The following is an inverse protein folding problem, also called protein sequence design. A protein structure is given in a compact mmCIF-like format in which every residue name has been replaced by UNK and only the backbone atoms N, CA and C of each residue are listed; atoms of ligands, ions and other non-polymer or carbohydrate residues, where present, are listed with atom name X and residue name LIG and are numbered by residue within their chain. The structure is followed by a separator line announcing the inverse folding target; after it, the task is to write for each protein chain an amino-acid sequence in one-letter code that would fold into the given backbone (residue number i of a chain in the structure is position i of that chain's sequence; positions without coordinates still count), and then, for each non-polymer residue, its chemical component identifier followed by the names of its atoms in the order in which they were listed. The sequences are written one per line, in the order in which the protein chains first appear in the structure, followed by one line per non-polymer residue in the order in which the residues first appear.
data_IF_282209369379
#
_entry.id   IF_282209369379
#
_cell.length_a   1.000
_cell.length_b   1.000
_cell.length_c   1.000
_cell.angle_alpha   90.00
_cell.angle_beta   90.00
_cell.angle_gamma   90.00
#
_symmetry.space_group_name_H-M   'P 1'
#
loop_
_entity.id
_entity.type
_entity.pdbx_description
1 polymer ?
#
# COMPACT_ATOMS: atom_id res chain seq x y z
N UNK A 1 -22.14 -28.03 -15.73
CA UNK A 1 -20.82 -28.30 -16.13
C UNK A 1 -19.87 -27.55 -15.26
N UNK A 2 -18.78 -28.48 -14.99
CA UNK A 2 -17.59 -28.25 -13.86
C UNK A 2 -16.61 -27.97 -15.20
N UNK A 3 -16.15 -27.04 -15.35
CA UNK A 3 -14.37 -26.61 -15.75
C UNK A 3 -13.80 -26.88 -14.89
N UNK A 4 -12.64 -27.89 -14.90
CA UNK A 4 -11.39 -28.18 -14.22
C UNK A 4 -10.42 -26.97 -14.74
N UNK A 5 -10.19 -26.49 -13.08
CA UNK A 5 -8.63 -25.47 -13.40
C UNK A 5 -7.71 -26.14 -13.31
N UNK A 6 -7.00 -26.58 -13.86
CA UNK A 6 -5.45 -27.34 -13.94
C UNK A 6 -4.61 -26.25 -13.00
N UNK A 7 -4.54 -26.61 -11.89
CA UNK A 7 -3.51 -26.34 -11.20
C UNK A 7 -1.46 -26.49 -11.16
N UNK A 8 -1.36 -25.59 -12.26
CA UNK A 8 0.45 -25.90 -12.13
C UNK A 8 0.82 -25.31 -10.62
N UNK A 9 2.07 -25.96 -10.21
CA UNK A 9 2.38 -26.08 -8.83
C UNK A 9 2.91 -24.44 -8.33
N UNK A 10 2.66 -23.84 -7.24
CA UNK A 10 3.12 -22.55 -6.76
C UNK A 10 4.65 -22.56 -6.43
N UNK A 11 5.40 -21.86 -6.81
CA UNK A 11 6.38 -20.94 -6.89
C UNK A 11 6.61 -20.23 -5.55
N UNK A 12 6.62 -20.47 -4.35
CA UNK A 12 6.48 -18.94 -3.24
C UNK A 12 7.61 -18.25 -3.53
N UNK A 13 7.27 -17.30 -3.70
CA UNK A 13 8.32 -16.08 -3.46
C UNK A 13 8.04 -14.81 -2.67
N UNK A 14 8.12 -15.68 -1.14
CA UNK A 14 8.01 -14.78 0.32
C UNK A 14 9.10 -13.30 -0.27
N UNK A 15 8.28 -12.38 -0.38
CA UNK A 15 9.23 -10.50 -0.28
C UNK A 15 8.59 -10.47 1.42
N UNK A 16 9.23 -11.06 2.15
CA UNK A 16 9.13 -10.61 3.61
C UNK A 16 9.91 -8.75 3.51
N UNK A 17 8.66 -7.85 4.02
CA UNK A 17 8.90 -7.17 4.55
C UNK A 17 9.40 -6.99 5.95
N UNK A 18 10.74 -6.40 5.97
CA UNK A 18 11.52 -6.15 7.42
C UNK A 18 10.72 -4.95 8.03
N UNK A 19 9.67 -4.85 8.32
CA UNK A 19 9.37 -4.06 9.63
C UNK A 19 10.49 -3.72 11.02
N UNK A 20 11.18 -2.78 10.70
CA UNK A 20 12.20 -2.10 11.80
C UNK A 20 11.31 -1.81 13.41
N UNK A 21 11.57 -2.88 14.02
CA UNK A 21 11.43 -2.88 15.53
C UNK A 21 12.15 -2.29 16.34
N UNK A 22 12.23 -1.03 16.63
CA UNK A 22 13.42 -0.53 18.09
C UNK A 22 13.00 -1.15 18.82
N UNK A 23 13.83 -2.43 19.62
CA UNK A 23 13.80 -3.04 20.76
C UNK A 23 14.78 -2.01 21.74
N UNK A 24 14.36 -1.52 22.41
CA UNK A 24 14.82 -0.72 23.61
C UNK A 24 15.63 -1.46 24.12
N UNK A 25 17.08 -1.81 24.16
CA UNK A 25 17.94 -2.78 24.97
C UNK A 25 18.26 -2.30 26.35
N UNK A 26 17.07 -2.28 27.28
CA UNK A 26 17.52 -1.97 28.50
C UNK A 26 18.57 -2.73 29.22
N UNK A 27 20.33 -1.90 29.19
CA UNK A 27 21.02 -2.94 29.84
C UNK A 27 21.19 -2.95 31.40
N UNK A 28 21.14 -4.03 31.89
CA UNK A 28 20.96 -4.09 33.53
C UNK A 28 22.41 -4.60 33.81
N UNK A 29 23.31 -3.25 33.59
CA UNK A 29 24.50 -3.27 34.69
C UNK A 29 24.88 -3.71 35.75
N UNK A 30 25.39 -5.13 36.18
CA UNK A 30 25.59 -5.43 37.96
C UNK A 30 26.86 -4.44 38.34
N UNK A 31 26.70 -4.19 38.95
CA UNK A 31 27.52 -3.51 40.12
C UNK A 31 28.41 -4.78 40.60
N UNK A 32 29.38 -4.21 40.65
CA UNK A 32 30.94 -4.98 41.24
C UNK A 32 31.14 -4.68 42.70
N UNK A 33 31.08 -5.34 43.49
CA UNK A 33 31.27 -6.02 44.81
C UNK A 33 32.32 -6.35 45.37
N UNK A 34 33.84 -5.99 45.76
CA UNK A 34 34.89 -6.34 46.05
C UNK A 34 35.52 -6.90 47.27
N UNK A 35 36.21 -7.84 47.47
CA UNK A 35 37.32 -8.13 48.39
C UNK A 35 36.97 -9.44 48.96
N UNK A 36 37.48 -10.81 49.11
CA UNK A 36 38.70 -10.59 49.68
C UNK A 36 39.74 -12.37 49.39
N UNK A 37 41.02 -12.10 49.16
CA UNK A 37 41.59 -13.50 49.19
C UNK A 37 41.92 -14.46 50.37
N UNK A 38 41.93 -15.68 50.10
CA UNK A 38 42.37 -17.16 50.37
C UNK A 38 42.65 -18.15 49.22
N UNK A 39 43.23 -19.06 49.68
CA UNK A 39 44.58 -19.86 48.91
C UNK A 39 44.05 -20.94 48.20
N UNK A 40 44.54 -21.40 47.14
CA UNK A 40 44.33 -22.36 46.61
C UNK A 40 43.80 -24.30 46.86
N UNK A 41 42.88 -24.51 46.99
CA UNK A 41 42.96 -25.36 46.52
C UNK A 41 41.88 -26.06 45.23
N UNK A 42 42.41 -26.77 44.80
CA UNK A 42 41.62 -27.40 43.23
C UNK A 42 40.70 -28.59 43.95
N UNK A 43 39.57 -28.08 43.51
CA UNK A 43 38.31 -29.17 43.58
C UNK A 43 37.52 -28.91 42.11
N UNK A 44 37.90 -29.98 41.33
CA UNK A 44 36.71 -29.88 40.15
C UNK A 44 35.45 -30.04 40.59
N UNK A 45 34.59 -28.95 40.32
CA UNK A 45 32.96 -28.55 40.12
C UNK A 45 32.66 -28.96 39.07
N UNK A 46 31.95 -29.96 38.94
CA UNK A 46 31.58 -30.25 37.24
C UNK A 46 30.73 -29.23 37.09
N UNK A 47 30.52 -28.79 35.83
CA UNK A 47 29.31 -27.96 35.22
C UNK A 47 27.72 -28.83 34.99
N UNK A 48 26.92 -28.20 36.05
CA UNK A 48 25.40 -28.43 36.18
C UNK A 48 25.16 -28.20 34.66
N UNK A 49 25.27 -28.67 33.88
CA UNK A 49 23.89 -28.79 32.70
C UNK A 49 22.87 -28.66 32.91
N UNK A 50 22.05 -27.26 32.53
CA UNK A 50 20.43 -27.46 32.98
C UNK A 50 20.09 -28.11 31.76
N UNK A 51 19.86 -29.07 31.96
CA UNK A 51 19.09 -30.20 30.89
C UNK A 51 17.92 -29.23 30.54
N UNK A 52 17.66 -29.09 29.05
CA UNK A 52 16.28 -28.41 28.66
C UNK A 52 15.41 -29.57 28.12
N UNK A 53 14.63 -30.01 29.04
CA UNK A 53 13.49 -30.82 29.01
C UNK A 53 12.05 -30.75 27.88
N UNK A 54 12.57 -31.63 27.21
CA UNK A 54 12.13 -32.01 25.79
C UNK A 54 10.49 -31.90 26.22
N UNK A 55 10.07 -31.45 26.13
CA UNK A 55 8.37 -31.32 26.07
C UNK A 55 8.21 -32.16 25.30
N UNK A 56 7.57 -33.56 26.07
CA UNK A 56 6.89 -34.49 24.64
C UNK A 56 5.64 -34.51 24.33
N UNK A 57 5.26 -34.59 23.51
CA UNK A 57 3.57 -33.64 23.18
C UNK A 57 3.10 -34.64 22.29
N UNK A 58 3.47 -35.78 22.75
CA UNK A 58 3.13 -36.88 22.12
C UNK A 58 1.86 -37.72 22.25
N UNK A 59 1.34 -37.80 23.35
CA UNK A 59 0.38 -38.48 23.93
C UNK A 59 -1.06 -37.39 24.06
N UNK A 60 -1.12 -35.81 23.76
CA UNK A 60 -2.06 -35.20 23.66
C UNK A 60 -2.91 -35.52 22.35
N UNK A 61 -3.98 -36.13 22.66
CA UNK A 61 -4.94 -36.00 21.46
C UNK A 61 -5.64 -34.92 20.61
N UNK A 62 -4.81 -35.02 19.38
CA UNK A 62 -4.97 -33.52 18.57
C UNK A 62 -6.08 -33.99 17.45
N UNK A 63 -6.90 -33.16 17.15
CA UNK A 63 -8.05 -33.39 16.22
C UNK A 63 -7.50 -33.36 15.11
N UNK A 64 -6.54 -33.43 14.81
CA UNK A 64 -6.20 -32.64 13.50
C UNK A 64 -4.34 -31.94 13.34
N UNK A 65 -3.40 -33.20 13.35
CA UNK A 65 -2.56 -33.75 13.32
C UNK A 65 -1.29 -32.36 14.42
N UNK A 66 -0.39 -31.43 13.96
CA UNK A 66 -0.14 -30.76 14.83
C UNK A 66 -1.18 -29.70 15.79
N UNK A 67 -1.82 -29.65 15.67
CA UNK A 67 -2.69 -28.35 16.80
C UNK A 67 -4.01 -28.73 16.96
N UNK A 68 -4.46 -27.96 18.51
CA UNK A 68 -5.16 -28.79 18.87
C UNK A 68 -6.81 -28.58 18.98
N UNK A 69 -7.34 -27.46 18.14
CA UNK A 69 -9.14 -26.80 17.54
C UNK A 69 -8.67 -27.02 16.04
N UNK A 70 -9.71 -27.61 15.42
CA UNK A 70 -9.67 -27.74 14.04
C UNK A 70 -9.44 -26.15 13.35
N UNK A 71 -8.86 -25.69 12.13
CA UNK A 71 -8.21 -24.24 11.92
C UNK A 71 -9.50 -23.87 11.25
N UNK A 72 -10.35 -22.50 11.85
CA UNK A 72 -11.46 -22.20 11.89
C UNK A 72 -11.32 -20.98 11.06
N UNK A 73 -10.16 -21.03 10.21
CA UNK A 73 -9.28 -20.17 9.40
C UNK A 73 -10.73 -18.87 9.14
N UNK A 74 -11.85 -19.52 8.48
CA UNK A 74 -12.86 -18.07 8.33
C UNK A 74 -13.08 -17.64 9.78
N UNK A 75 -13.52 -18.09 10.59
CA UNK A 75 -14.27 -17.41 11.74
C UNK A 75 -13.33 -16.61 12.28
N UNK A 76 -12.23 -16.98 12.31
CA UNK A 76 -11.03 -16.12 13.01
C UNK A 76 -10.68 -15.28 12.26
N UNK A 77 -10.42 -14.86 11.10
CA UNK A 77 -10.15 -13.68 10.16
C UNK A 77 -11.90 -12.96 10.19
N UNK A 78 -12.90 -13.30 9.92
CA UNK A 78 -13.99 -12.55 9.86
C UNK A 78 -14.26 -12.14 11.10
N UNK A 79 -14.12 -12.27 12.58
CA UNK A 79 -14.47 -12.07 13.33
C UNK A 79 -13.21 -10.81 14.20
N UNK A 80 -12.16 -11.11 13.60
CA UNK A 80 -11.02 -9.72 13.91
C UNK A 80 -10.66 -8.49 12.62
N UNK A 81 -11.26 -9.12 11.28
CA UNK A 81 -11.29 -8.07 10.23
C UNK A 81 -12.25 -8.62 9.58
N UNK A 82 -13.49 -7.55 9.73
CA UNK A 82 -14.62 -7.04 9.49
C UNK A 82 -14.77 -7.09 7.78
N UNK A 83 -13.86 -6.42 7.54
CA UNK A 83 -13.71 -5.61 5.87
C UNK A 83 -12.32 -6.13 5.54
N UNK A 84 -11.54 -7.78 5.18
CA UNK A 84 -10.59 -8.14 4.61
C UNK A 84 -10.18 -6.64 3.13
N UNK A 85 -9.27 -6.08 3.34
CA UNK A 85 -8.82 -5.34 2.08
C UNK A 85 -8.06 -6.66 1.14
N UNK A 86 -8.40 -5.92 -0.45
CA UNK A 86 -8.27 -6.99 -1.23
C UNK A 86 -7.02 -6.13 -2.49
N UNK A 87 -5.75 -6.27 -2.50
CA UNK A 87 -4.30 -5.72 -3.21
C UNK A 87 -4.79 -6.08 -4.25
N UNK A 88 -4.15 -5.96 -5.48
CA UNK A 88 -4.00 -6.25 -6.79
C UNK A 88 -2.82 -5.84 -6.99
N UNK A 89 -1.89 -6.41 -6.81
CA UNK A 89 -0.23 -6.62 -7.61
C UNK A 89 -0.36 -6.47 -9.48
N UNK A 90 0.47 -5.36 -9.70
CA UNK A 90 0.85 -5.50 -11.07
C UNK A 90 2.02 -5.59 -11.18
N UNK A 91 3.25 -6.07 -12.14
CA UNK A 91 3.63 -6.15 -12.45
C UNK A 91 4.23 -5.15 -14.14
N UNK A 92 4.53 -4.53 -13.88
CA UNK A 92 4.74 -3.72 -15.55
C UNK A 92 5.95 -3.90 -16.32
N UNK A 93 6.18 -3.97 -17.74
CA UNK A 93 6.80 -3.53 -18.84
C UNK A 93 7.34 -2.17 -18.62
N UNK A 94 8.17 -1.62 -18.03
CA UNK A 94 8.73 -0.59 -17.75
C UNK A 94 9.83 -0.11 -19.08
N UNK A 95 10.24 -1.08 -19.64
CA UNK A 95 11.38 -0.86 -21.04
C UNK A 95 9.93 -0.41 -22.17
N UNK A 96 11.55 0.60 -22.83
CA UNK A 96 10.60 0.95 -24.04
C UNK A 96 11.77 0.57 -25.59
N UNK A 97 11.65 0.38 -26.66
CA UNK A 97 12.24 0.22 -27.63
C UNK A 97 13.38 1.51 -27.63
N UNK A 98 14.54 1.28 -27.75
CA UNK A 98 15.82 2.14 -27.73
C UNK A 98 15.96 2.76 -26.19
N UNK A 99 16.68 1.78 -25.41
CA UNK A 99 17.33 2.16 -24.25
C UNK A 99 16.37 3.23 -23.67
N UNK A 100 15.17 4.01 -23.83
CA UNK A 100 14.07 5.10 -23.31
C UNK A 100 13.25 3.89 -22.30
N UNK A 101 13.27 4.62 -21.44
CA UNK A 101 11.91 3.86 -20.12
C UNK A 101 11.48 4.75 -20.27
N UNK A 102 9.75 4.24 -19.16
CA UNK A 102 8.81 4.69 -19.00
C UNK A 102 9.01 5.37 -17.38
N UNK A 103 8.73 6.65 -17.18
CA UNK A 103 8.61 7.07 -16.02
C UNK A 103 8.24 6.67 -14.94
N UNK A 104 8.37 5.76 -14.04
CA UNK A 104 7.42 6.08 -12.60
C UNK A 104 6.57 7.06 -12.41
N UNK A 105 5.21 6.96 -12.58
CA UNK A 105 3.91 7.50 -12.45
C UNK A 105 2.91 7.48 -11.50
N UNK A 106 2.50 8.19 -10.84
CA UNK A 106 1.45 8.35 -9.97
C UNK A 106 -0.16 9.14 -10.56
N UNK A 107 -0.97 8.02 -10.58
CA UNK A 107 -2.54 8.20 -11.17
C UNK A 107 -3.48 8.23 -10.48
N UNK A 108 -4.37 8.96 -10.28
CA UNK A 108 -5.53 8.82 -9.35
C UNK A 108 -6.67 8.95 -10.51
N UNK A 109 -7.27 7.23 -10.02
CA UNK A 109 -8.56 7.14 -10.69
C UNK A 109 -9.87 7.20 -9.80
N UNK A 110 -11.06 7.18 -10.71
CA UNK A 110 -12.63 7.39 -9.99
C UNK A 110 -12.78 5.79 -10.29
N UNK A 111 -13.12 4.97 -8.91
CA UNK A 111 -13.57 3.39 -9.02
C UNK A 111 -14.50 3.73 -8.99
N UNK A 112 -15.58 2.75 -9.68
CA UNK A 112 -16.72 2.30 -10.01
C UNK A 112 -17.54 2.39 -9.02
N UNK A 113 -16.64 1.41 -8.10
CA UNK A 113 -17.66 0.89 -6.69
C UNK A 113 -16.62 1.37 -5.94
N UNK A 114 -16.38 2.45 -4.76
CA UNK A 114 -15.99 2.86 -3.77
C UNK A 114 -16.24 1.92 -2.45
N UNK A 115 -15.02 1.56 -1.98
CA UNK A 115 -15.00 1.17 -1.08
C UNK A 115 -14.56 1.48 0.33
N UNK A 116 -14.25 2.82 0.14
CA UNK A 116 -13.97 3.60 1.59
C UNK A 116 -15.21 4.69 1.55
N UNK A 117 -15.72 4.65 3.34
CA UNK A 117 -16.54 5.42 3.57
C UNK A 117 -16.40 6.83 3.20
N UNK A 118 -15.23 7.15 3.55
CA UNK A 118 -14.10 8.23 4.01
C UNK A 118 -13.99 8.91 2.71
N UNK A 119 -14.21 10.34 2.71
CA UNK A 119 -13.79 11.30 1.33
C UNK A 119 -12.45 11.74 1.97
N UNK A 120 -11.69 12.15 0.90
CA UNK A 120 -10.28 12.65 1.37
C UNK A 120 -10.35 13.91 1.63
N UNK A 121 -9.49 14.29 2.54
CA UNK A 121 -9.10 15.49 2.95
C UNK A 121 -8.35 16.03 2.56
N UNK A 122 -8.64 17.18 1.32
CA UNK A 122 -8.33 18.42 0.67
C UNK A 122 -7.41 19.85 1.21
N UNK A 123 -6.25 20.22 0.75
CA UNK A 123 -6.01 21.55 1.23
C UNK A 123 -5.85 21.75 -0.57
N UNK A 124 -6.25 23.06 -0.19
CA UNK A 124 -6.00 23.83 -2.14
C UNK A 124 -5.10 25.10 -1.60
N UNK A 125 -4.04 25.33 -2.71
CA UNK A 125 -3.30 26.76 -2.49
C UNK A 125 -3.09 27.44 -3.71
N UNK A 126 -3.64 28.73 -3.46
CA UNK A 126 -3.85 29.78 -4.13
C UNK A 126 -3.84 30.61 -3.93
N UNK A 127 -3.17 31.77 -4.91
CA UNK A 127 -3.50 33.11 -4.18
C UNK A 127 -4.40 34.24 -4.37
N UNK A 128 -4.79 33.96 -5.35
CA UNK A 128 -6.37 34.33 -5.73
C UNK A 128 -7.25 34.12 -4.66
N UNK A 129 -8.12 35.19 -3.84
CA UNK A 129 -9.05 35.12 -2.86
C UNK A 129 -10.63 34.25 -3.70
N UNK A 130 -10.83 34.54 -4.39
CA UNK A 130 -12.17 34.25 -5.13
C UNK A 130 -11.79 32.47 -6.01
N UNK A 131 -10.39 32.34 -6.03
CA UNK A 131 -10.43 30.87 -6.15
C UNK A 131 -10.57 29.83 -4.55
N UNK A 132 -9.70 30.68 -3.96
CA UNK A 132 -9.69 30.24 -2.82
C UNK A 132 -11.16 29.99 -2.11
N UNK A 133 -12.23 31.24 -2.55
CA UNK A 133 -13.60 30.78 -2.34
C UNK A 133 -14.15 29.35 -3.08
N UNK A 134 -14.24 29.52 -4.18
CA UNK A 134 -14.87 28.79 -4.84
C UNK A 134 -13.95 27.51 -4.30
N UNK A 135 -12.68 26.99 -4.61
CA UNK A 135 -12.57 25.81 -3.44
C UNK A 135 -13.16 25.62 -2.17
N UNK A 136 -13.63 26.33 -1.01
CA UNK A 136 -14.24 26.23 -0.04
C UNK A 136 -15.54 25.98 -0.66
N UNK A 137 -16.34 26.54 -1.58
CA UNK A 137 -17.88 26.00 -2.05
C UNK A 137 -17.60 24.52 -2.49
N UNK A 138 -16.90 24.11 -2.89
CA UNK A 138 -16.51 22.93 -3.42
C UNK A 138 -16.12 21.79 -2.79
N UNK A 139 -15.99 21.98 -2.07
CA UNK A 139 -15.85 21.32 -0.46
C UNK A 139 -14.30 20.78 -0.21
N UNK A 140 -13.73 21.98 -0.60
CA UNK A 140 -12.18 21.59 0.31
C UNK A 140 -11.69 22.11 1.39
N UNK A 141 -11.17 21.19 2.33
CA UNK A 141 -11.08 21.26 3.71
C UNK A 141 -10.71 22.63 4.15
N UNK A 142 -9.39 23.33 3.64
CA UNK A 142 -9.17 24.64 3.32
C UNK A 142 -8.68 24.91 2.81
N UNK A 143 -8.28 26.52 1.76
CA UNK A 143 -7.95 27.10 0.37
C UNK A 143 -7.26 28.07 1.47
N UNK A 144 -5.89 28.39 0.98
CA UNK A 144 -5.60 29.27 1.31
C UNK A 144 -4.36 29.83 0.26
N UNK A 145 -3.32 30.83 1.03
CA UNK A 145 -2.09 31.35 0.13
C UNK A 145 -1.00 30.51 1.13
N UNK A 146 0.23 31.27 1.05
CA UNK A 146 1.37 30.79 1.33
C UNK A 146 1.36 31.05 3.20
N UNK A 147 0.47 31.25 3.87
CA UNK A 147 0.12 31.31 5.27
C UNK A 147 -0.14 30.00 6.04
N UNK A 148 -0.24 29.46 5.00
CA UNK A 148 -0.57 28.10 5.23
C UNK A 148 0.02 26.62 5.47
N UNK A 149 1.65 27.55 4.52
CA UNK A 149 2.80 26.51 4.95
C UNK A 149 3.43 26.50 6.18
N UNK A 150 3.56 27.58 6.80
CA UNK A 150 4.00 27.39 8.45
C UNK A 150 3.16 26.86 9.25
N UNK A 151 1.72 26.65 9.21
CA UNK A 151 0.72 25.99 10.18
C UNK A 151 0.67 24.48 9.33
N UNK A 152 1.35 23.90 8.12
CA UNK A 152 1.71 22.52 7.67
C UNK A 152 2.69 22.18 8.11
N UNK A 153 3.92 23.07 8.27
CA UNK A 153 4.90 22.63 8.63
C UNK A 153 5.12 22.47 10.64
N UNK A 154 3.79 23.36 11.01
CA UNK A 154 3.59 22.49 12.75
C UNK A 154 3.07 21.89 12.69
N UNK A 155 2.80 21.11 11.84
CA UNK A 155 1.72 19.69 11.97
C UNK A 155 0.38 20.49 12.35
N UNK A 156 0.40 21.42 12.13
CA UNK A 156 -1.70 21.73 12.69
C UNK A 156 -2.70 21.37 11.61
N UNK A 157 -2.40 21.32 10.27
CA UNK A 157 -2.85 21.04 9.19
C UNK A 157 -2.31 20.04 8.93
N UNK A 158 -3.53 18.94 8.78
CA UNK A 158 -3.28 17.52 8.16
C UNK A 158 -4.21 17.00 7.06
N UNK A 159 -3.76 16.49 5.52
CA UNK A 159 -4.80 15.96 4.51
C UNK A 159 -3.98 15.02 3.34
N UNK A 160 -4.95 14.48 3.17
CA UNK A 160 -4.98 13.42 1.84
C UNK A 160 -3.71 13.88 0.74
N UNK A 161 -4.53 14.98 0.14
CA UNK A 161 -4.10 15.56 -0.85
C UNK A 161 -3.62 17.28 -1.13
N UNK A 162 -3.13 18.01 -1.52
CA UNK A 162 -2.49 18.92 -1.58
C UNK A 162 -2.60 19.67 -2.96
N UNK A 163 -3.45 20.50 -3.24
CA UNK A 163 -3.81 20.90 -4.50
C UNK A 163 -2.80 22.32 -4.89
N UNK A 164 -2.66 22.97 -6.16
CA UNK A 164 -2.05 24.21 -5.68
C UNK A 164 -2.24 24.41 -7.30
N UNK A 165 -2.67 25.90 -7.50
CA UNK A 165 -2.39 26.69 -8.89
C UNK A 165 -0.81 26.97 -9.33
N UNK A 166 -0.88 26.74 -10.33
CA UNK A 166 0.72 27.47 -10.77
C UNK A 166 1.46 28.14 -9.83
N UNK A 167 0.80 29.43 -9.72
CA UNK A 167 1.76 30.62 -9.44
C UNK A 167 2.29 30.27 -8.03
N UNK A 168 1.33 29.66 -6.79
CA UNK A 168 2.19 29.50 -6.20
C UNK A 168 3.25 28.43 -5.55
N UNK A 169 3.55 27.67 -6.40
CA UNK A 169 4.20 26.48 -6.55
C UNK A 169 5.43 26.53 -5.63
N UNK A 170 5.99 27.70 -6.32
CA UNK A 170 7.46 28.42 -5.74
C UNK A 170 7.58 28.93 -4.66
N UNK A 171 6.24 29.41 -4.04
CA UNK A 171 6.50 29.42 -2.61
C UNK A 171 6.22 28.11 -1.74
N UNK A 172 5.60 27.37 -2.12
CA UNK A 172 5.60 25.88 -1.57
C UNK A 172 6.67 24.96 -1.14
N UNK A 173 7.94 25.50 -1.82
CA UNK A 173 9.29 24.58 -2.03
C UNK A 173 9.58 24.27 -0.48
N UNK A 174 9.76 24.86 0.67
CA UNK A 174 9.11 25.03 1.96
C UNK A 174 9.41 23.33 2.55
N UNK A 175 7.98 23.11 1.98
CA UNK A 175 7.08 21.77 2.20
C UNK A 175 7.69 20.57 1.44
N UNK A 176 8.51 20.64 0.44
CA UNK A 176 9.00 19.46 -0.50
C UNK A 176 9.45 18.23 0.37
N UNK A 177 10.27 19.04 1.38
CA UNK A 177 10.69 17.66 2.11
C UNK A 177 9.67 17.18 2.91
N UNK A 178 8.61 17.68 3.58
CA UNK A 178 7.90 17.50 4.68
C UNK A 178 6.92 16.39 3.96
N UNK A 179 6.36 17.22 2.64
CA UNK A 179 5.27 16.46 2.18
C UNK A 179 5.43 14.96 1.51
N UNK A 180 6.97 15.41 0.69
CA UNK A 180 7.58 14.12 -0.02
C UNK A 180 6.18 13.63 -0.87
N UNK A 181 5.75 12.93 -1.08
CA UNK A 181 5.10 11.62 -1.89
C UNK A 181 3.78 12.60 -2.43
N UNK A 182 3.46 13.31 -1.00
CA UNK A 182 1.93 14.34 -1.22
C UNK A 182 2.40 15.51 -1.48
N UNK A 183 3.64 15.99 -2.44
CA UNK A 183 4.15 17.10 -2.61
C UNK A 183 3.14 17.86 -3.82
N UNK A 184 2.88 18.49 -3.78
CA UNK A 184 1.87 18.87 -5.26
C UNK A 184 2.76 18.71 -6.74
N UNK A 185 2.50 18.31 -8.09
CA UNK A 185 3.16 17.93 -9.11
C UNK A 185 2.15 18.09 -10.26
N UNK A 186 2.37 18.90 -11.29
CA UNK A 186 1.99 18.95 -12.29
C UNK A 186 1.84 17.65 -13.35
N UNK A 187 2.86 16.81 -13.08
CA UNK A 187 2.98 15.24 -13.71
C UNK A 187 1.87 14.66 -13.01
N UNK A 188 0.87 14.68 -11.75
CA UNK A 188 0.30 14.34 -11.44
C UNK A 188 -1.30 14.50 -11.25
N UNK A 189 -1.14 15.62 -12.03
CA UNK A 189 -2.34 16.82 -11.83
C UNK A 189 -2.98 17.27 -10.66
N UNK A 190 -2.28 16.91 -9.96
CA UNK A 190 -2.29 17.83 -8.51
C UNK A 190 -2.24 19.82 -8.50
N UNK A 191 -1.22 20.13 -9.80
CA UNK A 191 -1.37 21.81 -10.21
C UNK A 191 -1.82 22.00 -11.42
N UNK A 192 -2.77 23.01 -11.02
CA UNK A 192 -3.54 23.30 -12.53
C UNK A 192 -4.55 24.61 -12.13
N UNK A 193 -4.96 25.05 -13.26
CA UNK A 193 -5.59 26.35 -13.04
C UNK A 193 -7.41 25.93 -12.89
N UNK A 194 -7.86 24.84 -13.18
CA UNK A 194 -9.11 24.66 -12.56
C UNK A 194 -9.95 23.29 -12.00
N UNK A 195 -9.49 24.53 -10.68
CA UNK A 195 -9.63 24.31 -9.22
C UNK A 195 -10.92 23.06 -8.87
N UNK A 196 -12.44 23.04 -9.50
CA UNK A 196 -13.77 22.27 -9.48
C UNK A 196 -13.21 21.70 -9.74
N UNK A 197 -12.41 21.20 -11.17
CA UNK A 197 -12.71 19.81 -11.62
C UNK A 197 -11.59 19.15 -11.13
N UNK A 198 -10.52 19.51 -10.55
CA UNK A 198 -9.48 18.84 -9.90
C UNK A 198 -9.93 18.39 -8.46
N UNK A 199 -10.87 19.22 -7.95
CA UNK A 199 -11.69 18.61 -6.39
C UNK A 199 -12.11 17.53 -6.55
N UNK A 200 -13.15 17.36 -8.10
CA UNK A 200 -13.85 16.76 -8.20
C UNK A 200 -13.65 15.38 -8.23
N UNK A 201 -12.22 15.48 -9.35
CA UNK A 201 -11.48 14.19 -8.99
C UNK A 201 -10.86 13.39 -7.75
N UNK A 202 -10.33 14.64 -7.20
CA UNK A 202 -9.37 14.07 -5.84
C UNK A 202 -9.77 14.01 -4.82
N UNK A 203 -11.43 13.98 -4.62
CA UNK A 203 -12.58 14.04 -3.64
C UNK A 203 -12.64 12.56 -3.04
N UNK A 204 -12.94 11.97 -4.42
CA UNK A 204 -13.02 10.09 -4.42
C UNK A 204 -11.98 9.52 -5.21
N UNK A 205 -11.01 10.19 -5.77
CA UNK A 205 -9.81 9.70 -6.50
C UNK A 205 -9.35 8.50 -5.62
N UNK A 206 -9.09 7.49 -6.27
CA UNK A 206 -8.26 6.23 -5.76
C UNK A 206 -6.66 6.74 -5.57
N UNK A 207 -5.94 6.70 -5.47
CA UNK A 207 -3.91 6.93 -5.77
C UNK A 207 -3.96 5.96 -5.75
N UNK A 208 -3.04 5.45 -7.16
CA UNK A 208 -1.63 4.05 -7.28
C UNK A 208 -0.52 5.04 -7.47
N UNK A 209 0.30 4.30 -7.17
CA UNK A 209 1.86 4.83 -7.29
C UNK A 209 2.72 3.30 -7.91
N UNK A 210 3.42 3.90 -9.00
CA UNK A 210 4.53 2.38 -9.78
C UNK A 210 5.58 3.08 -8.55
N UNK A 211 6.34 1.81 -8.28
CA UNK A 211 6.97 1.86 -7.10
C UNK A 211 8.16 0.73 -8.01
N UNK A 212 8.82 0.90 -8.54
CA UNK A 212 9.78 0.42 -9.75
C UNK A 212 9.22 0.16 -10.56
N UNK A 213 8.77 -0.90 -10.42
CA UNK A 213 8.04 -2.14 -11.91
C UNK A 213 6.63 -2.47 -10.67
N UNK A 214 6.12 -2.24 -10.03
CA UNK A 214 5.30 -2.78 -9.41
C UNK A 214 3.95 -1.73 -9.10
N UNK A 215 2.99 -2.09 -9.03
CA UNK A 215 1.79 -1.06 -8.75
C UNK A 215 1.04 -2.35 -7.84
N UNK A 216 1.32 -1.77 -6.19
CA UNK A 216 0.68 -2.66 -5.52
C UNK A 216 -0.56 -1.62 -4.96
N UNK A 217 -1.43 -1.25 -4.92
CA UNK A 217 -2.95 -0.57 -4.79
C UNK A 217 -4.04 -1.72 -4.06
N UNK A 218 -4.68 -1.22 -3.27
CA UNK A 218 -5.71 -1.71 -2.66
C UNK A 218 -7.15 -1.50 -3.66
N UNK A 219 -7.72 -2.26 -4.08
CA UNK A 219 -9.04 -2.40 -5.11
C UNK A 219 -10.32 -2.44 -4.58
N UNK A 220 -10.61 -2.98 -3.44
CA UNK A 220 -11.89 -3.96 -2.90
C UNK A 220 -11.36 -3.84 -1.28
N UNK A 221 -12.96 -4.70 -0.67
CA UNK A 221 -12.92 -5.07 0.31
C UNK A 221 -13.32 -6.63 -0.12
N UNK A 222 -13.21 -7.93 0.54
CA UNK A 222 -13.98 -8.96 0.43
C UNK A 222 -15.48 -8.96 0.73
N UNK A 223 -15.91 -7.80 1.56
CA UNK A 223 -17.45 -7.68 1.48
C UNK A 223 -18.34 -7.29 0.88
N UNK A 224 -17.53 -6.69 -0.65
CA UNK A 224 -18.30 -6.60 -2.12
C UNK A 224 -18.42 -7.88 -2.75
N UNK A 225 -19.40 -7.56 -3.78
CA UNK A 225 -19.41 -8.82 -4.54
C UNK A 225 -18.73 -8.76 -5.76
N UNK A 226 -18.40 -10.07 -6.30
CA UNK A 226 -17.31 -10.53 -6.87
C UNK A 226 -17.52 -9.52 -8.46
N UNK A 227 -18.67 -9.15 -9.22
CA UNK A 227 -18.71 -8.06 -10.25
C UNK A 227 -17.86 -7.11 -9.63
N UNK A 228 -18.68 -6.29 -8.76
CA UNK A 228 -17.93 -4.75 -8.00
C UNK A 228 -16.32 -4.94 -8.25
N UNK A 229 -15.71 -6.14 -7.24
CA UNK A 229 -14.20 -6.20 -7.29
C UNK A 229 -13.49 -6.12 -9.00
N UNK A 230 -14.18 -6.73 -9.68
CA UNK A 230 -13.96 -7.56 -10.79
C UNK A 230 -13.71 -6.14 -11.39
N UNK A 231 -14.92 -4.96 -11.64
CA UNK A 231 -14.76 -3.92 -12.16
C UNK A 231 -14.11 -2.83 -11.90
N UNK A 232 -13.37 -2.65 -10.39
CA UNK A 232 -12.43 -1.78 -9.80
C UNK A 232 -11.12 -2.50 -10.40
N UNK A 233 -10.71 -3.49 -10.40
CA UNK A 233 -9.89 -4.16 -11.28
C UNK A 233 -9.57 -3.42 -13.05
N UNK A 234 -10.62 -4.28 -13.25
CA UNK A 234 -10.51 -3.36 -14.62
C UNK A 234 -10.10 -2.55 -14.77
N UNK A 235 -11.04 -1.05 -13.75
CA UNK A 235 -10.51 0.02 -14.22
C UNK A 235 -9.09 0.70 -14.09
N UNK A 236 -8.57 -0.23 -12.66
CA UNK A 236 -7.37 0.11 -12.57
C UNK A 236 -6.27 -0.50 -13.54
N UNK A 237 -6.41 -1.38 -14.43
CA UNK A 237 -5.51 -1.96 -15.61
C UNK A 237 -5.92 -1.07 -16.50
N UNK A 238 -7.11 -0.67 -17.12
CA UNK A 238 -7.36 0.13 -18.38
C UNK A 238 -6.71 1.35 -18.40
N UNK A 239 -6.47 1.90 -16.80
CA UNK A 239 -5.84 3.30 -16.62
C UNK A 239 -4.31 2.76 -16.92
N UNK A 240 -3.91 1.93 -16.12
CA UNK A 240 -2.37 1.71 -16.03
C UNK A 240 -1.61 1.41 -17.70
N UNK A 241 -2.93 0.33 -18.59
CA UNK A 241 -2.56 0.33 -19.99
C UNK A 241 -2.47 1.54 -20.67
N UNK A 242 -3.13 2.51 -20.35
CA UNK A 242 -3.56 3.68 -20.94
C UNK A 242 -1.70 4.83 -20.55
N UNK A 243 -1.25 4.31 -20.04
CA UNK A 243 -0.22 5.17 -20.08
C UNK A 243 0.78 4.71 -20.97
N UNK A 244 0.99 3.79 -21.67
CA UNK A 244 2.20 2.96 -22.37
C UNK A 244 1.23 3.23 -23.73
N UNK A 245 2.23 3.84 -24.66
CA UNK A 245 1.73 3.70 -26.09
C UNK A 245 1.08 2.27 -27.23
N UNK A 246 0.06 1.72 -26.97
CA UNK A 246 -0.02 0.50 -28.13
C UNK A 246 0.91 0.11 -28.96
N UNK A 247 1.50 0.88 -29.72
CA UNK A 247 2.63 0.81 -30.13
C UNK A 247 4.23 -0.24 -29.70
N UNK A 248 4.32 -0.26 -28.39
CA UNK A 248 5.56 -0.98 -27.61
C UNK A 248 4.66 -2.08 -27.03
N UNK A 249 3.70 -2.47 -27.36
CA UNK A 249 2.95 -3.81 -26.86
C UNK A 249 2.50 -3.78 -25.28
N UNK A 250 2.27 -4.66 -25.10
CA UNK A 250 1.54 -5.17 -23.48
C UNK A 250 2.46 -4.49 -22.60
N UNK A 251 1.98 -3.57 -21.78
CA UNK A 251 2.67 -2.91 -20.72
C UNK A 251 2.22 -3.63 -19.10
N UNK A 252 1.28 -4.67 -19.02
CA UNK A 252 1.37 -5.30 -17.84
C UNK A 252 1.91 -6.51 -17.95
N UNK A 253 2.71 -7.07 -17.63
CA UNK A 253 3.02 -8.60 -17.62
C UNK A 253 2.37 -9.46 -16.96
N UNK A 254 1.75 -9.01 -15.60
CA UNK A 254 1.18 -10.16 -14.19
C UNK A 254 0.46 -9.43 -13.67
N UNK A 255 -0.78 -9.97 -13.18
CA UNK A 255 -1.43 -9.27 -12.28
C UNK A 255 -1.74 -10.79 -10.98
N UNK A 256 -1.56 -10.09 -10.12
CA UNK A 256 -1.74 -11.18 -8.92
C UNK A 256 -2.88 -10.01 -8.06
N UNK A 257 -3.74 -10.93 -7.63
CA UNK A 257 -4.87 -10.53 -6.26
C UNK A 257 -4.50 -11.22 -5.29
N UNK A 258 -4.50 -10.21 -3.92
CA UNK A 258 -4.24 -10.68 -2.64
C UNK A 258 -4.89 -10.33 -1.64
N UNK A 259 -5.17 -11.15 -0.81
CA UNK A 259 -5.94 -10.23 0.71
C UNK A 259 -4.72 -10.15 1.57
N UNK A 260 -4.38 -9.67 2.45
CA UNK A 260 -3.39 -9.24 3.58
C UNK A 260 -2.80 -10.55 4.41
N UNK A 261 -3.70 -11.52 4.64
CA UNK A 261 -2.84 -13.31 4.79
C UNK A 261 -3.47 -13.74 4.33
N UNK A 262 -3.96 -13.83 2.84
CA UNK A 262 -4.42 -15.43 1.78
C UNK A 262 -2.69 -14.86 0.75
N UNK A 263 -2.94 -16.49 0.14
CA UNK A 263 -2.09 -16.91 -1.35
C UNK A 263 -2.70 -15.66 -2.06
N UNK A 264 -1.72 -15.42 -3.05
CA UNK A 264 -1.53 -14.63 -4.40
C UNK A 264 -2.07 -15.06 -5.44
N UNK A 265 -3.53 -15.09 -5.82
CA UNK A 265 -3.77 -15.27 -6.91
C UNK A 265 -3.72 -14.81 -8.27
N UNK A 266 -3.07 -15.44 -9.58
CA UNK A 266 -2.98 -14.78 -10.56
C UNK A 266 -3.53 -14.87 -11.58
N UNK A 267 -4.39 -13.58 -11.89
CA UNK A 267 -5.24 -13.32 -12.57
C UNK A 267 -4.64 -12.84 -14.44
N UNK A 268 -5.38 -13.18 -15.50
CA UNK A 268 -5.36 -13.87 -16.83
C UNK A 268 -6.06 -11.68 -17.44
N UNK A 269 -5.08 -11.21 -17.50
CA UNK A 269 -5.19 -9.92 -17.82
C UNK A 269 -6.47 -9.56 -19.24
N UNK A 270 -5.96 -10.71 -20.35
CA UNK A 270 -6.77 -10.50 -21.73
C UNK A 270 -8.31 -10.39 -21.37
N UNK A 271 -8.52 -11.04 -20.55
CA UNK A 271 -10.27 -10.84 -19.66
C UNK A 271 -10.81 -9.78 -19.23
N UNK A 272 -9.94 -8.79 -18.56
CA UNK A 272 -9.71 -7.27 -18.46
C UNK A 272 -9.96 -5.91 -19.01
N UNK A 273 -9.18 -6.95 -20.33
CA UNK A 273 -8.60 -5.22 -21.34
C UNK A 273 -10.14 -5.50 -22.10
N UNK A 274 -10.62 -4.33 -22.60
CA UNK A 274 -11.78 -4.30 -23.55
C UNK A 274 -10.88 -5.29 -25.03
N UNK A 275 -11.87 -6.43 -25.33
CA UNK A 275 -11.29 -7.01 -26.54
C UNK A 275 -11.39 -6.00 -27.79
N UNK A 276 -10.64 -5.79 -28.62
CA UNK A 276 -10.49 -5.20 -29.50
C UNK A 276 -11.32 -5.82 -30.30
N UNK A 277 -12.44 -5.84 -30.80
CA UNK A 277 -13.11 -6.02 -31.79
C UNK A 277 -12.48 -6.49 -33.18
N UNK A 278 -12.02 -7.31 -33.40
CA UNK A 278 -11.32 -7.66 -34.50
C UNK A 278 -12.17 -7.44 -35.64
N UNK A 279 -12.45 -6.17 -36.21
CA UNK A 279 -13.17 -5.61 -37.38
C UNK A 279 -12.82 -6.96 -38.87
N UNK A 280 -13.90 -7.16 -38.63
CA UNK A 280 -13.99 -8.76 -39.46
C UNK A 280 -14.00 -8.37 -41.32
#
# INVERSE_FOLDING_TARGET
QRLFFTCRAPSVFCSSLTAHKQQSVRSYAAAAAAKQKEKKEETVQEKVVKEKKKVDDKNRHKPYGLTAWAPVDDVYMVRYYPRPPVYTNLRLDMKLEKKKKVDPFVSIIHLPHPFKSDINKIVVFTENPDQARIAMENGAAVAGGAELVEKILADEITADFYLAEPDIVQKLLPLKNKLRKKFPKSKRGSVGMNIPKMLALFKSGHEYMVEDIYVNTQVATLDMPKEYILENIRAIVKDVASHKPAEFGPFIERAIVCSRSSEGLHIKIEELLPQEEKKA
#
